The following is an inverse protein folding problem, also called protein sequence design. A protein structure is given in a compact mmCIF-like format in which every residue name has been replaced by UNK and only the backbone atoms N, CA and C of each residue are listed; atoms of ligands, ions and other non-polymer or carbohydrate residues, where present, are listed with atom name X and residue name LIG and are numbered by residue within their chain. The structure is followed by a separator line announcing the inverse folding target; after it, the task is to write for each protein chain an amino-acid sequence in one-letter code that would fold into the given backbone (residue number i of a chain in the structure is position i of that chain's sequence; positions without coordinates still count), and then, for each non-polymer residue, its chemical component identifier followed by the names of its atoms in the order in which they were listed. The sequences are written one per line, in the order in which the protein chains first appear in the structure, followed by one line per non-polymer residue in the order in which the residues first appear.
data_IF_067821806645
#
_entry.id   IF_067821806645
#
_cell.length_a   1.000
_cell.length_b   1.000
_cell.length_c   1.000
_cell.angle_alpha   90.00
_cell.angle_beta   90.00
_cell.angle_gamma   90.00
#
_symmetry.space_group_name_H-M   'P 1'
#
loop_
_entity.id
_entity.type
_entity.pdbx_description
1 polymer ?
#
# COMPACT_ATOMS: atom_id res chain seq x y z
N UNK A 1 13.57 13.93 -22.39
CA UNK A 1 13.13 14.73 -20.86
C UNK A 1 11.42 14.94 -20.83
N UNK A 2 10.65 13.96 -20.18
CA UNK A 2 9.02 14.31 -20.02
C UNK A 2 9.35 14.81 -18.37
N UNK A 3 9.52 16.41 -19.06
CA UNK A 3 9.37 17.41 -17.98
C UNK A 3 8.25 17.03 -17.03
N UNK A 4 8.92 17.84 -15.49
CA UNK A 4 7.97 17.83 -14.52
C UNK A 4 6.51 16.27 -14.35
N UNK A 5 7.43 15.51 -14.30
CA UNK A 5 6.85 13.95 -13.03
C UNK A 5 5.46 13.79 -13.30
N UNK A 6 4.78 13.88 -14.71
CA UNK A 6 3.31 13.69 -14.72
C UNK A 6 3.64 12.02 -15.13
N UNK A 7 3.07 11.47 -14.18
CA UNK A 7 3.21 9.59 -13.91
C UNK A 7 1.55 9.12 -14.83
N UNK A 8 1.05 10.11 -15.38
CA UNK A 8 0.21 9.44 -16.24
C UNK A 8 -0.34 8.98 -16.95
N UNK A 9 0.67 8.31 -17.94
CA UNK A 9 0.76 7.65 -18.86
C UNK A 9 0.93 6.00 -18.12
N UNK A 10 1.98 5.66 -17.00
CA UNK A 10 1.97 4.88 -16.55
C UNK A 10 0.89 4.20 -15.58
N UNK A 11 0.52 5.36 -15.25
CA UNK A 11 -0.78 5.17 -13.91
C UNK A 11 -2.00 4.75 -15.16
N UNK A 12 -2.14 5.52 -16.11
CA UNK A 12 -3.41 5.48 -16.74
C UNK A 12 -3.03 3.76 -17.37
N UNK A 13 -2.16 2.96 -17.51
CA UNK A 13 -2.05 1.53 -17.98
C UNK A 13 -2.92 0.48 -17.56
N UNK A 14 -2.31 0.62 -15.99
CA UNK A 14 -3.31 -0.51 -14.90
C UNK A 14 -5.03 -0.32 -15.37
N UNK A 15 -5.46 1.02 -15.34
CA UNK A 15 -6.90 1.23 -14.78
C UNK A 15 -7.28 0.24 -16.30
N UNK A 16 -6.51 1.12 -17.65
CA UNK A 16 -7.03 0.46 -18.67
C UNK A 16 -6.98 -0.83 -19.12
N UNK A 17 -5.76 -1.37 -18.59
CA UNK A 17 -6.05 -2.74 -19.08
C UNK A 17 -6.64 -3.88 -17.71
N UNK A 18 -7.14 -3.28 -16.77
CA UNK A 18 -8.27 -4.07 -15.81
C UNK A 18 -9.47 -3.35 -16.28
N UNK A 19 -10.09 -2.70 -17.19
CA UNK A 19 -11.13 -2.43 -17.69
C UNK A 19 -11.23 -3.34 -19.08
N UNK A 20 -10.38 -3.06 -20.00
CA UNK A 20 -10.07 -4.32 -20.89
C UNK A 20 -10.46 -5.57 -20.77
N UNK A 21 -9.77 -6.42 -19.71
CA UNK A 21 -9.60 -7.45 -19.10
C UNK A 21 -10.79 -7.68 -18.48
N UNK A 22 -11.61 -6.42 -18.05
CA UNK A 22 -12.85 -7.02 -17.11
C UNK A 22 -13.84 -7.52 -18.12
N UNK A 23 -13.93 -6.30 -19.83
CA UNK A 23 -14.91 -6.52 -20.55
C UNK A 23 -14.48 -7.95 -20.93
N UNK A 24 -12.71 -8.31 -21.46
CA UNK A 24 -13.06 -9.53 -22.18
C UNK A 24 -13.50 -10.88 -21.20
N UNK A 25 -13.59 -10.68 -19.82
CA UNK A 25 -14.21 -11.49 -19.31
C UNK A 25 -15.48 -11.61 -19.47
N UNK A 26 -15.80 -10.35 -19.20
CA UNK A 26 -18.01 -10.52 -18.93
C UNK A 26 -18.10 -10.79 -20.68
N UNK A 27 -17.16 -10.77 -21.55
CA UNK A 27 -17.85 -11.13 -22.57
C UNK A 27 -17.32 -12.67 -23.37
N UNK A 28 -16.80 -13.58 -22.39
CA UNK A 28 -16.83 -14.67 -22.45
C UNK A 28 -15.20 -14.80 -23.29
N UNK A 29 -14.65 -13.57 -23.67
CA UNK A 29 -13.05 -14.00 -24.89
C UNK A 29 -12.23 -14.81 -23.52
N UNK A 30 -11.76 -16.09 -24.34
CA UNK A 30 -10.97 -17.53 -23.94
C UNK A 30 -11.88 -18.42 -23.19
N UNK A 31 -13.78 -18.35 -23.58
CA UNK A 31 -13.92 -19.43 -22.76
C UNK A 31 -14.53 -19.23 -21.67
N UNK A 32 -15.55 -20.53 -21.43
CA UNK A 32 -16.46 -20.21 -19.82
C UNK A 32 -15.70 -21.35 -18.74
N UNK A 33 -14.74 -22.21 -18.83
CA UNK A 33 -13.72 -22.94 -18.25
C UNK A 33 -13.89 -22.40 -17.07
N UNK A 34 -13.33 -22.60 -15.73
CA UNK A 34 -13.12 -22.70 -14.63
C UNK A 34 -11.49 -22.13 -14.39
N UNK A 35 -11.04 -22.74 -15.47
CA UNK A 35 -9.56 -22.53 -15.38
C UNK A 35 -9.46 -21.06 -16.19
N UNK A 36 -9.99 -20.97 -17.34
CA UNK A 36 -10.02 -19.54 -17.60
C UNK A 36 -10.72 -18.21 -16.56
N UNK A 37 -11.66 -18.57 -16.00
CA UNK A 37 -12.05 -17.74 -14.86
C UNK A 37 -10.62 -17.50 -13.97
N UNK A 38 -10.20 -18.31 -13.72
CA UNK A 38 -9.11 -18.20 -12.55
C UNK A 38 -7.74 -17.46 -13.20
N UNK A 39 -7.57 -17.92 -13.83
CA UNK A 39 -6.26 -17.03 -14.80
C UNK A 39 -7.12 -15.82 -14.80
N UNK A 40 -8.23 -15.07 -14.88
CA UNK A 40 -8.44 -13.64 -15.04
C UNK A 40 -8.65 -13.26 -14.13
N UNK A 41 -9.28 -13.52 -13.03
CA UNK A 41 -9.47 -13.50 -11.65
C UNK A 41 -7.81 -12.97 -11.19
N UNK A 42 -7.07 -13.87 -11.01
CA UNK A 42 -5.30 -13.59 -10.92
C UNK A 42 -4.83 -12.51 -11.89
N UNK A 43 -5.31 -12.38 -12.96
CA UNK A 43 -4.97 -11.38 -13.65
C UNK A 43 -5.37 -9.54 -13.03
N UNK A 44 -6.21 -9.98 -12.96
CA UNK A 44 -7.23 -8.57 -12.30
C UNK A 44 -6.87 -8.33 -10.82
N UNK A 45 -6.63 -9.52 -10.05
CA UNK A 45 -6.04 -9.13 -8.86
C UNK A 45 -4.97 -8.73 -9.12
N UNK A 46 -4.03 -9.24 -9.81
CA UNK A 46 -2.70 -8.32 -10.06
C UNK A 46 -2.58 -6.61 -10.72
N UNK A 47 -3.87 -6.42 -11.45
CA UNK A 47 -4.31 -5.16 -12.02
C UNK A 47 -4.56 -4.15 -10.57
N UNK A 48 -5.57 -4.99 -9.86
CA UNK A 48 -5.76 -4.45 -8.61
C UNK A 48 -4.60 -3.23 -7.99
N UNK A 49 -3.79 -4.83 -7.59
CA UNK A 49 -2.46 -4.55 -6.58
C UNK A 49 -1.58 -3.70 -7.57
N UNK A 50 -1.15 -3.35 -8.72
CA UNK A 50 -0.94 -2.07 -8.61
C UNK A 50 -1.56 -1.02 -9.11
N UNK A 51 -2.98 -1.28 -9.24
CA UNK A 51 -3.68 0.33 -8.52
C UNK A 51 -3.37 0.63 -7.60
N UNK A 52 -3.21 -0.08 -6.34
CA UNK A 52 -2.82 -0.06 -4.62
C UNK A 52 -1.37 0.71 -4.81
N UNK A 53 -0.50 0.79 -5.98
CA UNK A 53 0.53 1.13 -5.33
C UNK A 53 0.68 2.63 -6.49
N UNK A 54 -0.09 2.74 -6.85
CA UNK A 54 -0.79 4.08 -7.31
C UNK A 54 -1.36 5.15 -6.06
N UNK A 55 -1.68 4.55 -5.77
CA UNK A 55 -3.26 5.15 -4.16
C UNK A 55 -1.57 5.30 -3.00
N UNK A 56 -0.54 4.43 -2.99
CA UNK A 56 0.74 4.74 -2.32
C UNK A 56 1.44 6.22 -2.71
N UNK A 57 1.95 5.91 -4.19
CA UNK A 57 2.21 7.17 -4.80
C UNK A 57 1.66 8.08 -4.15
N UNK A 58 0.53 8.37 -4.61
CA UNK A 58 -0.51 9.47 -4.41
C UNK A 58 -0.61 10.24 -2.71
N UNK A 59 -0.09 8.93 -1.55
CA UNK A 59 -0.06 9.51 -0.06
C UNK A 59 1.66 9.84 -0.18
N UNK A 60 2.70 9.56 -1.15
CA UNK A 60 3.68 10.28 -1.11
C UNK A 60 3.62 12.00 -1.31
N UNK A 61 2.89 12.17 -2.23
CA UNK A 61 2.57 13.44 -3.56
C UNK A 61 3.64 13.40 -4.89
N UNK A 62 3.88 11.72 -4.75
CA UNK A 62 4.99 11.61 -6.08
C UNK A 62 3.87 11.42 -7.37
N UNK A 63 3.00 11.57 -7.21
CA UNK A 63 1.93 10.78 -8.39
C UNK A 63 1.88 12.32 -9.69
N UNK A 64 1.64 13.35 -8.81
CA UNK A 64 1.78 14.94 -9.74
C UNK A 64 2.16 15.89 -8.77
N UNK A 65 1.93 16.82 -9.82
CA UNK A 65 2.75 18.16 -9.23
C UNK A 65 2.30 19.63 -8.34
N UNK A 66 0.95 18.92 -8.27
CA UNK A 66 -0.10 19.26 -7.34
C UNK A 66 -0.59 18.73 -5.99
N UNK A 67 -0.14 18.86 -4.93
CA UNK A 67 -0.69 18.28 -3.84
C UNK A 67 -2.22 18.17 -3.90
N UNK A 68 -2.94 19.14 -4.41
CA UNK A 68 -4.47 18.73 -4.60
C UNK A 68 -4.46 17.74 -5.46
N UNK A 69 -4.02 17.42 -6.67
CA UNK A 69 -4.05 16.70 -7.45
C UNK A 69 -4.16 15.14 -6.89
N UNK A 70 -3.09 14.65 -6.09
CA UNK A 70 -2.21 13.87 -4.97
C UNK A 70 -3.46 13.44 -4.61
N UNK A 71 -3.83 14.54 -3.23
CA UNK A 71 -5.05 14.24 -2.71
C UNK A 71 -6.24 13.51 -3.07
N UNK A 72 -6.87 14.33 -4.35
CA UNK A 72 -8.07 13.58 -4.84
C UNK A 72 -8.17 12.56 -5.41
N UNK A 73 -6.64 12.61 -6.29
CA UNK A 73 -6.14 11.12 -6.75
C UNK A 73 -6.41 9.76 -6.11
N UNK A 74 -5.70 10.50 -4.86
CA UNK A 74 -5.76 9.19 -3.70
C UNK A 74 -7.07 8.87 -2.94
N UNK A 75 -7.93 10.26 -2.64
CA UNK A 75 -9.16 9.83 -2.45
C UNK A 75 -10.22 8.83 -3.07
N UNK A 76 -10.49 9.15 -4.51
CA UNK A 76 -10.54 8.30 -5.28
C UNK A 76 -10.52 6.75 -5.66
N UNK A 77 -9.10 6.61 -5.83
CA UNK A 77 -8.33 5.55 -5.29
C UNK A 77 -8.68 4.58 -4.37
N UNK A 78 -8.43 4.98 -3.62
CA UNK A 78 -8.90 4.73 -1.99
C UNK A 78 -10.24 4.35 -1.50
N UNK A 79 -11.64 5.31 -2.50
CA UNK A 79 -12.94 4.99 -2.56
C UNK A 79 -13.55 3.41 -3.29
N UNK A 80 -12.27 3.43 -4.40
CA UNK A 80 -12.30 2.12 -4.77
C UNK A 80 -11.68 0.75 -4.75
N UNK A 81 -10.74 1.18 -3.41
CA UNK A 81 -9.78 0.13 -2.87
C UNK A 81 -10.64 -0.48 -1.55
N UNK A 82 -11.90 0.69 -0.89
CA UNK A 82 -12.42 0.63 0.20
C UNK A 82 -11.15 1.11 1.27
N UNK A 83 -10.31 1.44 0.63
CA UNK A 83 -9.26 2.33 1.95
C UNK A 83 -9.80 3.03 2.27
N UNK A 84 -10.14 4.69 3.47
CA UNK A 84 -9.81 5.92 3.65
C UNK A 84 -8.59 6.42 3.14
N UNK A 85 -8.70 7.83 2.23
CA UNK A 85 -7.00 8.15 2.06
C UNK A 85 -6.39 8.40 3.35
N UNK A 86 -6.96 9.28 3.88
CA UNK A 86 -6.36 10.24 5.18
C UNK A 86 -6.09 9.13 6.46
N UNK A 87 -6.91 7.91 6.60
CA UNK A 87 -6.10 7.26 7.74
C UNK A 87 -4.85 6.41 6.76
N UNK A 88 -5.03 5.95 5.91
CA UNK A 88 -3.91 5.52 5.02
C UNK A 88 -2.86 6.53 5.34
N UNK A 89 -2.91 7.70 4.80
CA UNK A 89 -1.75 8.35 4.46
C UNK A 89 -0.76 8.39 6.19
N UNK A 90 -2.17 9.33 6.91
CA UNK A 90 -1.43 9.66 8.34
C UNK A 90 -0.89 7.93 9.23
N UNK A 91 -1.01 6.72 8.58
CA UNK A 91 -0.40 5.22 8.94
C UNK A 91 0.73 5.35 8.17
N UNK A 92 0.80 5.51 7.39
CA UNK A 92 2.16 5.25 6.52
C UNK A 92 2.83 6.47 6.42
N UNK A 93 2.95 7.67 6.53
CA UNK A 93 3.51 8.41 6.98
C UNK A 93 4.22 8.20 8.19
N UNK A 94 3.34 7.59 9.71
CA UNK A 94 4.33 7.16 11.13
C UNK A 94 4.92 5.54 9.87
N UNK A 95 4.40 4.58 9.50
CA UNK A 95 5.34 3.66 9.12
C UNK A 95 6.85 4.18 8.47
N UNK A 96 6.86 5.21 7.98
CA UNK A 96 8.46 5.58 7.41
C UNK A 96 8.89 5.98 9.01
N UNK A 97 8.80 6.86 9.35
CA UNK A 97 8.88 7.83 10.50
C UNK A 97 8.78 6.96 11.80
N UNK A 98 8.67 5.76 12.07
CA UNK A 98 8.90 4.41 13.20
C UNK A 98 9.05 3.22 12.59
N UNK A 99 9.29 3.01 11.36
CA UNK A 99 9.56 1.23 10.92
C UNK A 99 10.38 0.74 12.13
N UNK A 100 9.74 -0.72 12.35
CA UNK A 100 10.15 -1.36 12.72
C UNK A 100 10.26 -1.23 14.15
N UNK A 101 9.63 -0.10 14.92
CA UNK A 101 9.21 -0.20 16.13
C UNK A 101 7.97 -0.67 16.65
N UNK A 102 7.73 -0.34 17.63
CA UNK A 102 6.29 -0.36 18.41
C UNK A 102 4.96 0.67 17.99
N UNK A 103 5.99 1.64 17.83
CA UNK A 103 5.00 2.87 17.37
C UNK A 103 4.05 2.83 16.06
N UNK A 104 5.08 2.25 15.36
CA UNK A 104 4.65 1.44 13.86
C UNK A 104 2.93 0.76 13.72
N UNK A 105 2.22 2.06 13.38
CA UNK A 105 0.48 0.94 13.16
C UNK A 105 0.17 0.15 11.98
N UNK A 106 1.60 0.37 10.76
CA UNK A 106 1.37 -0.37 9.76
C UNK A 106 1.66 -1.87 9.93
N UNK A 107 2.65 -2.05 10.51
CA UNK A 107 3.12 -3.43 10.79
C UNK A 107 2.79 -3.72 12.08
N UNK A 108 1.50 -3.76 12.28
CA UNK A 108 1.22 -4.54 13.14
C UNK A 108 0.17 -5.59 13.18
N UNK A 109 0.36 -6.45 13.76
CA UNK A 109 1.00 -7.03 15.12
C UNK A 109 2.47 -7.40 15.28
N UNK A 110 3.11 -7.01 14.08
CA UNK A 110 4.25 -7.78 14.30
C UNK A 110 5.65 -7.20 14.58
N UNK A 111 5.49 -5.57 14.50
CA UNK A 111 5.95 -4.79 15.45
C UNK A 111 5.83 -4.61 17.17
N UNK A 112 4.61 -4.94 17.24
CA UNK A 112 4.34 -4.84 18.83
C UNK A 112 4.90 -6.24 20.04
N UNK A 113 6.12 -6.02 20.88
CA UNK A 113 6.72 -7.17 21.72
C UNK A 113 5.67 -7.36 23.05
N UNK A 114 4.43 -6.99 23.40
CA UNK A 114 3.17 -7.64 23.51
C UNK A 114 2.71 -8.81 23.06
N UNK A 115 2.81 -8.87 21.63
CA UNK A 115 2.03 -9.81 20.77
C UNK A 115 3.01 -10.96 20.30
N UNK A 116 1.92 -12.31 21.06
CA UNK A 116 2.14 -13.37 21.42
C UNK A 116 2.68 -14.09 20.07
N UNK A 117 3.44 -14.91 19.87
CA UNK A 117 4.10 -15.78 18.25
C UNK A 117 3.15 -16.46 17.57
N UNK A 118 1.82 -17.07 18.78
CA UNK A 118 0.68 -17.55 18.02
C UNK A 118 -0.28 -16.65 17.40
N UNK A 119 -0.35 -15.08 17.98
CA UNK A 119 -1.16 -14.38 17.57
C UNK A 119 -0.93 -14.07 16.17
N UNK A 120 0.67 -13.10 15.87
CA UNK A 120 1.43 -12.80 15.26
C UNK A 120 1.32 -13.99 13.70
N UNK A 121 1.72 -15.55 14.19
CA UNK A 121 1.46 -16.31 13.05
C UNK A 121 0.02 -16.75 12.78
N UNK A 122 -0.66 -16.57 13.34
CA UNK A 122 -2.17 -16.45 12.97
C UNK A 122 -2.57 -15.57 12.14
N UNK A 123 -2.07 -13.87 12.86
CA UNK A 123 -2.35 -12.93 12.26
C UNK A 123 -1.88 -13.02 10.74
N UNK A 124 -0.60 -13.59 9.91
CA UNK A 124 -0.23 -13.85 8.78
C UNK A 124 -0.99 -14.53 8.04
N UNK A 125 -1.47 -15.43 8.17
CA UNK A 125 -2.69 -15.96 7.47
C UNK A 125 -4.02 -15.21 7.11
N UNK A 126 -4.42 -14.69 8.09
CA UNK A 126 -5.39 -13.36 7.87
C UNK A 126 -5.03 -12.10 7.26
N UNK A 127 -3.69 -11.94 7.41
CA UNK A 127 -3.19 -10.81 5.69
C UNK A 127 -3.09 -11.10 4.71
N UNK A 128 -3.11 -12.69 4.95
CA UNK A 128 -2.49 -12.58 3.63
C UNK A 128 -4.35 -13.43 2.75
N UNK A 129 -4.71 -13.98 3.18
CA UNK A 129 -6.17 -14.65 2.98
C UNK A 129 -7.58 -14.17 3.11
N UNK A 130 -7.52 -13.34 4.28
CA UNK A 130 -8.30 -12.19 4.58
C UNK A 130 -8.35 -10.73 4.62
N UNK A 131 -7.73 -10.80 3.88
CA UNK A 131 -6.83 -9.33 3.41
C UNK A 131 -7.65 -8.07 3.61
N UNK A 132 -8.63 -8.49 2.50
CA UNK A 132 -9.89 -7.01 2.35
C UNK A 132 -10.28 -7.20 3.81
N UNK A 133 -10.56 -7.96 4.77
CA UNK A 133 -11.31 -7.71 6.34
C UNK A 133 -9.73 -7.13 6.82
N UNK A 134 -8.36 -7.53 7.17
CA UNK A 134 -7.78 -7.17 7.60
C UNK A 134 -7.40 -5.50 7.78
N UNK A 135 -7.20 -5.01 6.52
CA UNK A 135 -7.35 -3.75 6.19
C UNK A 135 -8.54 -2.86 6.62
N UNK A 136 -9.64 -2.58 7.24
CA UNK A 136 -10.82 -2.07 7.75
C UNK A 136 -10.38 -2.50 9.10
N UNK A 137 -9.96 -3.41 9.32
CA UNK A 137 -9.97 -3.62 10.96
C UNK A 137 -8.52 -2.64 11.39
N UNK A 138 -7.40 -2.86 10.42
CA UNK A 138 -6.07 -2.34 11.17
C UNK A 138 -6.74 -0.62 10.61
N UNK A 139 -6.99 -0.01 10.09
CA UNK A 139 -7.33 1.61 9.95
C UNK A 139 -8.24 1.50 10.62
N UNK A 140 -9.30 0.92 11.02
CA UNK A 140 -10.39 1.18 12.61
C UNK A 140 -9.47 0.97 13.61
N UNK A 141 -8.66 0.26 13.86
CA UNK A 141 -7.96 -0.17 14.90
C UNK A 141 -7.28 1.46 15.01
N UNK A 142 -7.07 1.85 14.30
CA UNK A 142 -5.95 3.57 14.31
C UNK A 142 -7.23 5.04 14.09
N UNK A 143 -8.33 4.13 13.68
CA UNK A 143 -9.11 5.23 14.69
C UNK A 143 -9.33 5.45 15.74
N UNK A 144 -9.62 3.55 16.42
CA UNK A 144 -10.22 4.05 17.77
C UNK A 144 -8.73 4.18 18.84
N UNK A 145 -7.62 3.57 18.52
CA UNK A 145 -6.74 3.62 19.36
C UNK A 145 -6.29 4.87 20.39
N UNK A 146 -6.46 4.98 21.28
CA UNK A 146 -5.79 5.98 22.86
C UNK A 146 -4.97 6.91 21.95
N UNK A 147 -3.86 6.57 21.47
CA UNK A 147 -2.73 7.13 20.88
C UNK A 147 -2.38 7.01 19.61
N UNK A 148 -3.70 7.06 18.91
CA UNK A 148 -4.13 7.19 17.53
C UNK A 148 -3.62 8.77 17.56
N UNK A 149 -2.63 8.78 16.25
CA UNK A 149 -1.90 9.78 15.37
C UNK A 149 -2.94 10.57 14.71
N UNK A 150 -4.03 10.28 14.92
CA UNK A 150 -5.13 11.60 14.22
C UNK A 150 -5.28 12.41 14.66
N UNK A 151 -5.30 13.44 14.30
CA UNK A 151 -6.01 14.58 14.27
C UNK A 151 -7.27 14.80 14.01
N UNK A 152 -8.19 15.80 15.12
CA UNK A 152 -9.89 15.59 15.55
C UNK A 152 -10.67 16.08 13.47
N UNK A 153 -9.29 17.16 12.93
CA UNK A 153 -9.50 17.01 11.53
C UNK A 153 -9.37 15.82 10.96
N UNK A 154 -8.65 15.27 10.99
CA UNK A 154 -8.27 14.25 9.81
C UNK A 154 -9.16 13.07 10.58
N UNK A 155 -9.95 12.93 11.58
CA UNK A 155 -10.91 12.08 11.80
C UNK A 155 -11.95 11.97 11.29
N UNK A 156 -12.52 14.02 10.86
CA UNK A 156 -13.81 14.00 10.30
C UNK A 156 -13.33 13.82 9.07
N UNK A 157 -12.26 13.79 8.18
CA UNK A 157 -12.00 13.66 6.90
C UNK A 157 -12.07 12.06 6.89
N UNK A 158 -11.52 10.89 7.71
CA UNK A 158 -11.70 9.71 7.40
C UNK A 158 -13.04 9.60 7.57
N UNK A 159 -13.97 9.84 8.41
CA UNK A 159 -15.52 9.67 8.58
C UNK A 159 -16.11 9.56 7.26
N UNK A 160 -15.39 11.18 6.90
CA UNK A 160 -16.20 11.35 5.29
C UNK A 160 -16.09 10.42 4.15
N UNK A 161 -14.54 9.96 3.81
CA UNK A 161 -14.47 9.18 3.11
C UNK A 161 -14.89 7.80 3.19
N UNK A 162 -15.01 7.36 4.41
CA UNK A 162 -15.91 5.87 4.91
C UNK A 162 -16.95 6.16 4.10
N UNK A 163 -17.85 7.17 4.35
CA UNK A 163 -19.32 7.56 4.29
C UNK A 163 -19.02 7.34 2.68
N UNK A 164 -18.03 8.27 1.81
CA UNK A 164 -18.00 7.97 0.05
C UNK A 164 -17.77 6.94 -0.01
N UNK A 165 -17.08 5.60 0.40
CA UNK A 165 -16.89 4.22 0.18
C UNK A 165 -18.10 3.43 0.60
N UNK A 166 -18.70 3.81 1.74
CA UNK A 166 -19.95 2.90 2.10
C UNK A 166 -21.27 3.34 0.69
N UNK A 167 -21.62 4.55 0.22
CA UNK A 167 -22.23 5.31 -0.88
C UNK A 167 -21.96 4.86 -2.25
N UNK A 168 -20.70 4.64 -2.45
CA UNK A 168 -20.34 4.04 -3.65
C UNK A 168 -20.22 2.73 -3.92
N UNK A 169 -19.88 2.10 -2.97
CA UNK A 169 -20.08 0.12 -2.89
C UNK A 169 -21.85 -0.20 -2.61
N UNK A 170 -22.18 0.76 -2.00
CA UNK A 170 -23.59 0.49 -1.67
C UNK A 170 -24.05 0.83 -2.74
N UNK A 171 -23.70 1.56 -4.14
CA UNK A 171 -24.97 2.23 -5.06
C UNK A 171 -24.23 1.26 -5.79
N UNK A 172 -23.26 0.49 -5.98
CA UNK A 172 -22.81 -0.83 -7.19
C UNK A 172 -23.60 -2.05 -6.59
N UNK A 173 -23.48 -2.70 -5.92
CA UNK A 173 -24.17 -3.45 -4.43
C UNK A 173 -25.87 -3.15 -5.39
N UNK A 174 -26.26 -2.61 -5.09
CA UNK A 174 -27.18 -1.96 -5.06
C UNK A 174 -28.19 -2.11 -6.21
N UNK A 175 -27.52 -1.41 -6.85
CA UNK A 175 -27.52 -1.58 -9.14
C UNK A 175 -27.54 -3.06 -9.34
N UNK A 176 -26.46 -3.49 -9.13
CA UNK A 176 -25.67 -4.89 -9.63
C UNK A 176 -27.15 -5.43 -8.86
N UNK A 177 -27.70 -5.96 -7.84
CA UNK A 177 -29.10 -6.43 -7.61
C UNK A 177 -30.08 -6.24 -7.91
N UNK A 178 -30.51 -5.01 -8.31
CA UNK A 178 -31.43 -4.81 -9.58
C UNK A 178 -31.33 -5.16 -10.70
N UNK A 179 -30.35 -5.27 -11.31
CA UNK A 179 -30.03 -5.72 -12.93
C UNK A 179 -30.25 -6.91 -13.04
N UNK A 180 -29.58 -7.61 -11.75
CA UNK A 180 -29.71 -9.17 -11.99
C UNK A 180 -31.17 -9.63 -11.67
N UNK A 181 -31.97 -9.25 -10.49
CA UNK A 181 -33.68 -9.52 -10.59
C UNK A 181 -34.29 -8.77 -11.86
N UNK A 182 -33.78 -8.06 -12.38
CA UNK A 182 -34.12 -7.88 -13.91
C UNK A 182 -33.84 -8.67 -15.26
N UNK A 183 -32.55 -9.56 -14.75
CA UNK A 183 -32.26 -10.85 -15.81
C UNK A 183 -31.37 -10.27 -16.80
N UNK A 184 -30.71 -8.72 -16.54
CA UNK A 184 -29.75 -8.44 -17.02
C UNK A 184 -28.57 -8.57 -16.95
N UNK A 185 -27.91 -8.96 -15.52
CA UNK A 185 -26.62 -9.36 -15.30
C UNK A 185 -26.82 -10.85 -14.46
N UNK A 186 -26.05 -11.35 -14.80
CA UNK A 186 -25.91 -12.91 -14.25
C UNK A 186 -24.87 -12.32 -12.96
N UNK A 187 -25.51 -12.57 -11.43
CA UNK A 187 -24.17 -12.33 -10.41
C UNK A 187 -23.12 -13.26 -10.49
N UNK A 188 -23.62 -14.70 -10.93
CA UNK A 188 -22.48 -15.08 -10.95
C UNK A 188 -21.45 -15.00 -11.57
N UNK A 189 -21.40 -14.65 -12.95
CA UNK A 189 -19.86 -13.64 -13.01
C UNK A 189 -19.73 -12.49 -12.20
N UNK A 190 -20.36 -11.35 -12.10
CA UNK A 190 -20.36 -10.49 -11.17
C UNK A 190 -19.10 -11.07 -9.98
N UNK A 191 -19.69 -11.94 -9.03
CA UNK A 191 -18.66 -12.43 -8.07
C UNK A 191 -17.13 -12.62 -8.27
N UNK A 192 -17.63 -13.38 -9.72
CA UNK A 192 -15.70 -14.24 -10.29
C UNK A 192 -15.06 -13.42 -10.77
N UNK A 193 -15.88 -12.09 -11.04
CA UNK A 193 -15.33 -10.79 -11.54
C UNK A 193 -14.58 -9.97 -10.70
N UNK A 194 -15.43 -9.02 -9.35
CA UNK A 194 -15.30 -8.50 -8.60
C UNK A 194 -14.77 -9.07 -6.83
N UNK A 195 -15.55 -10.22 -6.58
CA UNK A 195 -15.13 -10.81 -5.32
C UNK A 195 -13.93 -11.06 -5.43
N UNK A 196 -13.63 -12.16 -6.28
CA UNK A 196 -12.37 -12.79 -6.19
C UNK A 196 -10.85 -12.11 -6.76
N UNK A 197 -11.17 -11.42 -7.61
CA UNK A 197 -9.84 -10.54 -7.89
C UNK A 197 -9.39 -9.69 -6.85
N UNK A 198 -10.65 -8.97 -5.95
CA UNK A 198 -9.79 -8.39 -4.72
C UNK A 198 -9.29 -9.18 -3.53
N UNK A 199 -9.76 -10.11 -2.88
CA UNK A 199 -8.76 -10.86 -2.03
C UNK A 199 -7.35 -11.49 -2.91
N UNK A 200 -7.64 -11.43 -4.19
CA UNK A 200 -6.14 -12.23 -4.67
C UNK A 200 -5.09 -10.83 -5.07
N UNK A 201 -5.74 -9.64 -4.99
CA UNK A 201 -5.00 -8.02 -5.26
C UNK A 201 -4.11 -7.93 -3.78
N UNK A 202 -4.97 -7.76 -2.22
CA UNK A 202 -5.04 -7.91 -1.16
C UNK A 202 -4.28 -8.86 -0.79
N UNK A 203 -3.91 -10.38 -1.24
CA UNK A 203 -3.04 -11.38 -0.86
C UNK A 203 -1.60 -10.61 -1.78
N UNK A 204 -1.10 -10.08 -2.89
CA UNK A 204 -0.33 -9.86 -3.41
C UNK A 204 0.42 -9.11 -2.82
N UNK A 205 -0.34 -7.89 -2.21
CA UNK A 205 0.11 -7.13 -0.92
C UNK A 205 0.06 -6.93 0.17
N UNK A 206 0.08 -8.48 0.94
CA UNK A 206 0.41 -9.07 2.09
C UNK A 206 1.87 -9.76 2.01
N UNK A 207 1.83 -10.08 0.57
CA UNK A 207 2.94 -10.73 0.04
C UNK A 207 4.02 -9.99 -0.07
N UNK A 208 3.79 -8.58 -0.52
CA UNK A 208 5.25 -7.45 -0.69
C UNK A 208 5.38 -7.06 0.58
N UNK A 209 4.55 -6.55 1.36
CA UNK A 209 4.48 -6.14 2.40
C UNK A 209 5.76 -6.66 3.65
N UNK A 210 5.50 -8.28 3.43
CA UNK A 210 6.14 -9.24 4.18
C UNK A 210 7.16 -9.40 3.97
N UNK A 211 7.55 -9.27 2.23
CA UNK A 211 8.64 -9.54 1.41
C UNK A 211 9.78 -8.36 1.97
N UNK A 212 9.23 -6.82 2.00
CA UNK A 212 9.77 -6.10 2.08
C UNK A 212 10.14 -5.88 3.58
N UNK A 213 9.38 -6.40 5.15
CA UNK A 213 9.63 -5.95 6.48
C UNK A 213 9.73 -6.90 6.89
N UNK A 214 9.40 -8.27 7.12
CA UNK A 214 9.24 -9.47 7.86
C UNK A 214 10.15 -9.51 8.20
N UNK A 215 10.93 -9.77 9.17
CA UNK A 215 11.63 -10.83 9.71
C UNK A 215 13.01 -9.43 9.56
N UNK A 216 13.06 -8.03 9.27
CA UNK A 216 13.91 -7.25 9.45
C UNK A 216 13.96 -6.49 11.27
N UNK A 217 15.28 -6.61 11.67
CA UNK A 217 15.40 -6.61 12.86
C UNK A 217 16.17 -5.10 12.96
N UNK A 218 16.01 -4.69 11.87
CA UNK A 218 16.76 -2.15 12.29
C UNK A 218 15.62 -1.91 12.27
N UNK A 219 16.20 -0.67 12.48
CA UNK A 219 15.09 0.54 12.57
C UNK A 219 15.19 1.89 11.37
N UNK A 220 16.86 1.30 10.72
CA UNK A 220 17.27 2.35 9.58
C UNK A 220 16.65 1.95 8.55
N UNK A 221 16.39 2.52 7.96
CA UNK A 221 15.09 2.45 6.19
C UNK A 221 16.02 1.68 5.58
N UNK A 222 17.17 1.72 5.60
CA UNK A 222 17.67 0.79 4.04
C UNK A 222 18.22 -0.19 4.55
N UNK A 223 18.53 -0.43 6.27
CA UNK A 223 18.93 -2.27 6.66
C UNK A 223 17.67 -2.49 7.04
N UNK A 224 16.37 -2.00 7.51
CA UNK A 224 15.48 -2.02 8.09
C UNK A 224 14.18 -2.93 6.85
N UNK A 225 14.58 -2.76 5.86
CA UNK A 225 13.63 -3.35 4.74
C UNK A 225 14.91 -4.02 3.59
N UNK A 226 14.02 -4.67 2.73
CA UNK A 226 14.48 -5.96 1.79
C UNK A 226 14.32 -5.15 0.30
N UNK A 227 15.65 -4.63 0.09
CA UNK A 227 15.15 -3.92 -1.79
C UNK A 227 15.50 -5.10 -2.63
N UNK A 228 14.34 -5.42 -3.56
CA UNK A 228 14.41 -6.03 -4.86
C UNK A 228 15.00 -4.83 -5.55
N UNK A 229 15.88 -4.93 -6.51
CA UNK A 229 16.84 -4.32 -7.58
C UNK A 229 16.72 -5.15 -8.51
N UNK A 230 15.92 -5.47 -9.37
CA UNK A 230 15.60 -6.65 -10.64
C UNK A 230 16.80 -6.74 -11.59
N UNK A 231 17.44 -7.83 -11.69
CA UNK A 231 18.46 -7.92 -12.97
C UNK A 231 17.79 -8.78 -13.95
N UNK A 232 16.56 -9.39 -14.07
CA UNK A 232 15.96 -9.96 -14.97
C UNK A 232 14.28 -9.35 -15.54
N UNK A 233 14.35 -9.55 -16.99
CA UNK A 233 12.89 -9.22 -17.04
C UNK A 233 11.49 -9.20 -16.47
N UNK A 234 11.39 -9.99 -15.95
CA UNK A 234 9.75 -10.22 -15.39
C UNK A 234 9.90 -9.70 -14.36
N UNK A 235 11.08 -9.59 -12.97
CA UNK A 235 11.17 -8.69 -11.92
C UNK A 235 11.45 -7.19 -12.13
N UNK A 236 11.68 -7.03 -13.65
CA UNK A 236 12.04 -5.09 -13.90
C UNK A 236 10.17 -5.05 -14.97
N UNK A 237 9.60 -5.30 -15.45
CA UNK A 237 8.75 -5.17 -15.34
C UNK A 237 7.74 -5.50 -14.20
N UNK A 238 7.70 -6.42 -13.50
CA UNK A 238 7.05 -5.99 -12.32
C UNK A 238 7.17 -4.90 -11.24
N UNK A 239 8.52 -4.48 -11.24
CA UNK A 239 8.96 -2.84 -10.49
C UNK A 239 8.56 -2.18 -11.29
N UNK A 240 8.58 -2.19 -12.58
CA UNK A 240 7.92 -0.88 -13.59
C UNK A 240 6.26 -0.71 -13.08
N UNK A 241 5.33 -1.36 -13.34
CA UNK A 241 3.92 -1.76 -12.97
C UNK A 241 3.46 -1.45 -11.61
N UNK A 242 4.81 -1.51 -10.50
CA UNK A 242 4.66 -1.62 -8.97
C UNK A 242 5.09 0.22 -8.67
N UNK A 243 5.44 0.81 -9.45
CA UNK A 243 6.03 1.88 -9.37
C UNK A 243 7.43 2.18 -8.82
N UNK A 244 8.19 0.85 -8.74
CA UNK A 244 9.58 0.65 -8.39
C UNK A 244 9.68 0.27 -6.90
N UNK A 245 8.26 0.40 -5.67
CA UNK A 245 7.96 0.30 -4.70
C UNK A 245 8.88 -0.69 -4.36
N UNK A 246 9.28 -2.14 -4.99
CA UNK A 246 10.33 -2.97 -4.28
C UNK A 246 11.81 -2.38 -4.14
N UNK A 247 12.10 -1.30 -4.28
CA UNK A 247 13.54 -0.44 -4.47
C UNK A 247 13.19 0.16 -2.73
N UNK A 248 12.41 -1.07 -1.96
CA UNK A 248 11.56 -0.28 -0.62
C UNK A 248 12.96 0.50 0.30
N UNK A 249 13.88 0.03 0.05
CA UNK A 249 14.87 0.66 1.71
C UNK A 249 15.24 2.08 0.38
N UNK A 250 15.52 2.34 -0.23
CA UNK A 250 15.35 4.20 -0.59
C UNK A 250 14.36 4.33 -0.54
N UNK A 251 12.74 3.83 -0.56
CA UNK A 251 11.54 4.82 -0.73
C UNK A 251 11.62 5.17 0.84
N UNK A 252 11.88 4.14 1.67
CA UNK A 252 11.82 4.36 3.08
C UNK A 252 12.57 5.94 3.87
N UNK A 253 13.81 5.80 3.34
CA UNK A 253 15.12 6.63 3.26
C UNK A 253 14.17 8.10 2.70
N UNK A 254 14.02 7.88 1.89
CA UNK A 254 13.64 8.98 0.40
C UNK A 254 12.52 9.13 0.38
N UNK A 255 11.28 9.37 1.10
CA UNK A 255 9.95 9.23 0.80
C UNK A 255 9.03 9.93 -0.33
N UNK A 256 9.84 11.21 -0.47
CA UNK A 256 9.56 12.13 -1.43
C UNK A 256 10.35 11.90 -2.65
N UNK A 257 11.28 10.96 -3.14
CA UNK A 257 12.07 10.99 -4.30
C UNK A 257 10.81 10.24 -5.15
N UNK A 258 10.67 10.31 -6.15
CA UNK A 258 10.04 9.97 -7.07
C UNK A 258 10.38 8.48 -7.41
N UNK A 259 9.49 7.54 -8.09
CA UNK A 259 9.75 6.21 -8.20
C UNK A 259 11.07 6.07 -9.33
N UNK A 260 10.98 6.31 -10.04
CA UNK A 260 11.97 6.71 -11.20
C UNK A 260 13.79 6.68 -10.76
N UNK A 261 13.27 7.42 -9.49
CA UNK A 261 14.69 8.19 -8.59
C UNK A 261 14.99 7.09 -7.87
N UNK A 262 14.27 5.91 -7.40
CA UNK A 262 14.90 5.27 -6.10
C UNK A 262 16.48 4.25 -6.27
N UNK A 263 16.05 3.68 -7.72
CA UNK A 263 17.66 3.41 -8.35
C UNK A 263 18.84 4.26 -8.18
N UNK A 264 18.98 5.51 -8.58
CA UNK A 264 20.00 6.20 -8.31
C UNK A 264 20.13 6.58 -7.10
N UNK A 265 19.38 6.72 -6.34
CA UNK A 265 19.69 6.69 -4.63
C UNK A 265 20.04 5.88 -4.31
N UNK A 266 19.66 4.40 -4.32
CA UNK A 266 20.51 3.80 -3.85
C UNK A 266 21.40 3.69 -4.47
N UNK A 267 22.21 3.14 -5.09
CA UNK A 267 24.02 3.59 -5.74
C UNK A 267 24.65 5.10 -5.06
N UNK A 268 23.80 6.21 -5.22
CA UNK A 268 24.51 7.46 -4.18
C UNK A 268 24.24 6.85 -2.44
N UNK A 269 23.72 6.45 -2.10
CA UNK A 269 23.91 5.68 -1.03
C UNK A 269 24.76 4.89 -0.67
N UNK A 270 25.06 3.77 -1.68
CA UNK A 270 26.20 2.97 -1.27
C UNK A 270 27.19 3.44 -1.65
N UNK A 271 27.96 4.19 -2.70
CA UNK A 271 28.74 5.31 -2.85
C UNK A 271 29.24 6.28 -1.63
N UNK A 272 28.35 6.52 -0.59
CA UNK A 272 28.47 7.33 0.47
C UNK A 272 28.76 6.25 1.63
N UNK A 273 28.53 5.25 1.79
CA UNK A 273 29.00 3.92 3.11
C UNK A 273 29.24 2.46 2.22
N UNK A 274 30.57 2.65 1.50
CA UNK A 274 30.58 1.38 0.93
C UNK A 274 31.01 0.19 1.49
N UNK A 275 31.17 0.58 3.00
CA UNK A 275 31.40 -0.64 4.24
C UNK A 275 29.76 -0.81 4.68
N UNK A 276 28.87 -0.79 3.99
CA UNK A 276 27.37 -1.31 4.77
C UNK A 276 26.84 -2.12 3.54
N UNK A 277 26.46 -3.19 3.88
CA UNK A 277 25.86 -4.41 3.27
C UNK A 277 24.26 -3.88 3.29
N UNK A 278 23.90 -3.75 2.20
CA UNK A 278 22.44 -3.55 2.00
C UNK A 278 21.93 -5.10 1.82
N UNK A 279 20.22 -5.32 2.14
CA UNK A 279 19.37 -6.53 2.18
C UNK A 279 19.10 -6.18 0.76
N UNK A 280 20.07 -6.54 -0.55
CA UNK A 280 19.80 -6.14 -2.05
C UNK A 280 19.53 -7.87 -2.54
N UNK A 281 18.31 -7.84 -3.36
CA UNK A 281 18.01 -8.82 -3.82
C UNK A 281 17.85 -9.34 -5.15
N UNK A 282 18.20 -9.86 -6.52
CA UNK A 282 18.62 -9.90 -7.87
C UNK A 282 17.35 -10.16 -7.83
N UNK A 283 15.87 -10.57 -7.69
CA UNK A 283 14.55 -10.67 -7.75
C UNK A 283 14.04 -10.71 -6.68
N UNK A 284 12.51 -10.59 -6.88
CA UNK A 284 11.41 -10.79 -6.24
C UNK A 284 11.70 -12.74 -5.39
N UNK A 285 11.37 -13.50 -6.40
CA UNK A 285 11.06 -14.51 -5.95
C UNK A 285 12.75 -15.01 -4.49
N UNK A 286 14.04 -14.70 -5.11
CA UNK A 286 14.98 -14.55 -3.47
C UNK A 286 14.73 -13.81 -2.54
N UNK A 287 13.99 -12.54 -2.76
CA UNK A 287 13.49 -12.03 -1.27
C UNK A 287 12.37 -12.40 -0.88
N UNK A 288 11.25 -13.32 -1.74
CA UNK A 288 10.53 -13.88 -0.80
C UNK A 288 11.19 -15.02 -0.07
N UNK A 289 11.53 -16.45 -0.95
CA UNK A 289 12.80 -17.55 -0.19
C UNK A 289 13.50 -16.53 0.83
N UNK A 290 13.64 -15.57 1.34
CA UNK A 290 14.59 -15.21 1.88
C UNK A 290 13.62 -14.75 3.60
N UNK A 291 12.14 -14.48 3.06
CA UNK A 291 10.85 -14.30 3.97
C UNK A 291 10.12 -15.40 4.43
N UNK A 292 10.38 -16.24 4.02
CA UNK A 292 9.58 -17.14 3.87
C UNK A 292 9.63 -18.54 5.26
N UNK A 293 11.03 -18.50 5.70
CA UNK A 293 11.20 -18.92 7.52
C UNK A 293 10.56 -18.17 8.10
N UNK A 294 10.86 -16.65 8.19
CA UNK A 294 10.35 -15.77 8.96
C UNK A 294 8.76 -15.69 9.03
N UNK A 295 8.14 -16.03 8.07
CA UNK A 295 6.11 -16.19 8.44
C UNK A 295 6.42 -17.64 9.00
N UNK A 296 6.92 -18.27 9.28
CA UNK A 296 6.48 -19.51 10.33
C UNK A 296 7.46 -19.81 11.51
N UNK A 297 8.33 -19.20 11.46
CA UNK A 297 9.12 -19.23 12.63
C UNK A 297 9.38 -18.24 13.70
N UNK A 298 8.95 -17.38 13.36
CA UNK A 298 8.74 -15.78 14.09
C UNK A 298 8.56 -14.24 13.27
N UNK A 299 7.04 -14.73 12.81
CA UNK A 299 6.51 -13.26 12.20
C UNK A 299 6.62 -12.19 12.49
N UNK A 300 7.74 -11.55 12.36
CA UNK A 300 8.41 -9.98 13.56
C UNK A 300 9.06 -8.85 12.69
N UNK A 301 8.92 -7.39 13.11
CA UNK A 301 9.99 -6.86 13.11
C UNK A 301 10.49 -6.34 14.03
N UNK A 302 11.66 -5.81 14.30
CA UNK A 302 12.06 -4.64 15.02
C UNK A 302 12.60 -6.16 16.34
N UNK A 303 12.27 -5.80 17.41
CA UNK A 303 12.13 -6.48 18.65
C UNK A 303 11.90 -7.65 18.70
N UNK A 304 10.68 -8.07 17.53
CA UNK A 304 10.20 -9.63 17.60
C UNK A 304 11.23 -10.12 16.88
N UNK A 305 11.66 -9.42 15.81
CA UNK A 305 12.79 -9.92 14.96
C UNK A 305 14.50 -10.02 15.37
N UNK A 306 14.17 -9.97 16.26
CA UNK A 306 15.58 -9.76 17.17
C UNK A 306 16.10 -8.63 17.42
N UNK A 307 16.21 -7.53 17.04
CA UNK A 307 16.58 -6.16 17.36
C UNK A 307 16.61 -5.13 18.27
N UNK A 308 17.19 -4.35 18.81
CA UNK A 308 16.68 -3.64 19.85
C UNK A 308 15.87 -2.53 20.20
N UNK A 309 15.41 -2.18 20.80
CA UNK A 309 14.10 -1.10 21.21
C UNK A 309 14.38 0.64 20.83
N UNK A 310 16.18 0.90 20.31
CA UNK A 310 16.43 1.74 20.29
C UNK A 310 15.98 2.60 18.74
N UNK A 311 14.90 3.80 19.36
CA UNK A 311 13.95 4.67 18.31
C UNK A 311 15.61 5.20 17.38
N UNK A 312 15.64 4.41 16.24
CA UNK A 312 16.19 5.41 15.43
C UNK A 312 15.43 6.79 14.89
N UNK A 313 15.35 7.47 15.69
CA UNK A 313 14.55 9.00 15.18
C UNK A 313 15.72 9.67 13.93
N UNK A 314 15.33 10.05 12.81
CA UNK A 314 16.57 10.32 11.84
C UNK A 314 15.78 11.99 11.78
N UNK A 315 16.71 12.95 12.11
CA UNK A 315 16.62 14.49 11.65
C UNK A 315 15.83 14.46 10.65
N UNK A 316 15.56 13.93 9.44
CA UNK A 316 15.03 14.47 8.38
C UNK A 316 13.92 13.32 8.51
N UNK A 317 13.25 12.71 9.62
CA UNK A 317 11.99 11.86 9.09
C UNK A 317 10.85 12.97 10.55
N UNK A 318 12.02 13.24 11.54
CA UNK A 318 11.19 14.90 12.03
C UNK A 318 11.06 16.30 11.21
N UNK A 319 11.45 16.25 10.56
CA UNK A 319 10.94 17.13 9.60
C UNK A 319 9.70 16.83 8.64
N UNK A 320 9.88 15.86 8.37
CA UNK A 320 8.52 14.81 7.69
C UNK A 320 7.41 14.93 8.14
N UNK A 321 7.25 14.74 9.30
CA UNK A 321 6.36 14.15 10.24
C UNK A 321 5.90 15.96 11.05
N UNK A 322 6.74 16.86 11.26
CA UNK A 322 6.58 18.28 11.72
C UNK A 322 6.07 18.99 10.71
N UNK A 323 6.36 18.94 8.98
CA UNK A 323 5.63 19.50 8.30
C UNK A 323 4.38 18.61 7.85
N UNK A 324 4.00 17.72 8.11
CA UNK A 324 2.42 17.18 8.14
C UNK A 324 1.80 17.63 8.90
N UNK A 325 2.31 18.12 10.03
CA UNK A 325 1.46 18.91 11.25
C UNK A 325 1.71 20.22 10.78
N UNK A 326 2.68 20.89 10.18
CA UNK A 326 2.28 22.09 9.53
C UNK A 326 1.43 22.18 8.20
N UNK A 327 1.19 21.58 7.68
CA UNK A 327 0.52 21.13 6.76
C UNK A 327 -1.10 20.99 6.81
N UNK A 328 -1.49 19.68 7.76
CA UNK A 328 -2.63 20.46 8.38
C UNK A 328 -3.06 21.69 9.19
N UNK A 329 -1.94 21.82 9.46
CA UNK A 329 -2.19 23.20 10.80
C UNK A 329 -2.93 24.54 8.79
N UNK A 330 -2.07 24.65 8.28
CA UNK A 330 -2.09 25.64 7.34
C UNK A 330 -3.28 25.30 6.07
N UNK A 331 -4.15 24.05 6.48
CA UNK A 331 -5.34 24.02 5.95
C UNK A 331 -6.41 24.36 6.83
N UNK A 332 -6.71 24.14 7.63
CA UNK A 332 -7.55 24.35 8.60
C UNK A 332 -7.61 26.14 8.64
N UNK A 333 -6.14 27.22 8.83
CA UNK A 333 -6.16 28.07 8.34
C UNK A 333 -6.77 29.07 7.14
N UNK A 334 -6.62 28.20 5.90
CA UNK A 334 -7.32 28.38 4.76
C UNK A 334 -8.50 28.20 4.52
N UNK A 335 -9.02 27.52 5.07
CA UNK A 335 -10.52 26.86 5.38
C UNK A 335 -11.13 27.49 6.40
N UNK A 336 -10.63 28.19 7.28
CA UNK A 336 -11.27 29.27 8.49
C UNK A 336 -11.40 30.99 7.98
N UNK A 337 -10.42 31.08 7.08
CA UNK A 337 -10.25 32.46 5.99
C UNK A 337 -11.21 32.20 4.96
N UNK A 338 -11.76 31.22 4.27
CA UNK A 338 -12.69 31.36 3.33
C UNK A 338 -13.91 31.51 3.37
N UNK A 339 -13.74 30.93 5.21
CA UNK A 339 -15.61 31.27 6.18
C UNK A 339 -15.74 32.89 6.77
N UNK A 340 -14.75 33.80 6.36
CA UNK A 340 -14.61 34.86 6.70
C UNK A 340 -15.12 35.98 5.44
N UNK A 341 -14.65 35.68 4.47
CA UNK A 341 -14.62 36.29 3.31
C UNK A 341 -16.34 35.79 2.53
#
# INVERSE_FOLDING_TARGET
MLGDGVLWPRFLVFPTIAIVGYVGFVTGVGGDSLLVRLIWSVFLGYCWFCVAGSFHEAVHQTMGTSRNANVWFGRVVGTFLGIPYTVYRESHIRHHAYMNTSDDFELWPYCKPGASLAFRRAFVLFDIFGAILANPIVYGRIYFVRNSPLSQQARTAVQREYMAIAVFWGSIIAGMTILSLNGIVDLQRFDLMWLLPMPIAAAFNGFRKFTEHLGMASTDPILGTRTVLGKNWVTRVCSYFNFNLDIHGPHHRFPRAPHFELESKLAEYQLKHPGIVIPVFPTYLAAVMDTIPCLWQNPGVGVNAGGTNQTFVKAGVENFTSEVGREASSEADGIANRRVA
#
